data_IF_579800196814
#
_entry.id   IF_579800196814
#
_cell.length_a   1.000
_cell.length_b   1.000
_cell.length_c   1.000
_cell.angle_alpha   90.00
_cell.angle_beta   90.00
_cell.angle_gamma   90.00
#
_symmetry.space_group_name_H-M   'P 1'
#
loop_
_entity.id
_entity.type
_entity.pdbx_description
1 polymer ?
#
# COMPACT_ATOMS: atom_id res chain seq x y z
N UNK A 1 0.96 -26.17 19.26
CA UNK A 1 0.72 -26.11 18.29
C UNK A 1 0.69 -24.40 17.39
N UNK A 2 1.88 -23.78 17.83
CA UNK A 2 1.41 -22.41 17.47
C UNK A 2 2.48 -22.04 16.19
N UNK A 3 1.71 -21.76 14.89
CA UNK A 3 1.99 -21.78 13.57
C UNK A 3 2.68 -20.06 13.09
N UNK A 4 4.17 -20.51 13.20
CA UNK A 4 4.84 -19.83 12.22
C UNK A 4 4.01 -18.37 12.02
N UNK A 5 4.69 -17.09 12.11
CA UNK A 5 4.39 -16.04 11.81
C UNK A 5 5.97 -15.63 10.57
N UNK A 6 5.78 -15.61 9.35
CA UNK A 6 6.37 -15.24 8.22
C UNK A 6 7.19 -14.03 8.66
N UNK A 7 8.51 -14.54 8.21
CA UNK A 7 9.94 -13.94 8.51
C UNK A 7 10.18 -12.73 7.48
N UNK A 8 10.10 -11.59 7.32
CA UNK A 8 11.12 -10.83 6.52
C UNK A 8 12.49 -9.82 6.74
N UNK A 9 12.95 -9.56 6.34
CA UNK A 9 14.40 -9.35 6.87
C UNK A 9 14.83 -7.72 7.24
N UNK A 10 15.37 -7.82 8.41
CA UNK A 10 16.05 -6.29 8.91
C UNK A 10 17.43 -5.67 8.20
N UNK A 11 16.91 -5.34 6.73
CA UNK A 11 18.46 -4.53 6.48
C UNK A 11 18.00 -3.01 6.88
N UNK A 12 19.21 -2.17 7.01
CA UNK A 12 19.11 -0.93 7.51
C UNK A 12 18.25 -0.28 6.86
N UNK A 13 16.71 0.21 7.71
CA UNK A 13 16.16 1.30 6.77
C UNK A 13 17.00 2.89 6.60
N UNK A 14 17.00 2.61 5.35
CA UNK A 14 17.45 3.95 4.56
C UNK A 14 16.41 4.69 4.57
N UNK A 15 16.31 5.78 4.96
CA UNK A 15 14.89 6.91 5.15
C UNK A 15 14.63 7.21 3.67
N UNK A 16 13.78 6.01 2.56
CA UNK A 16 12.99 6.74 1.54
C UNK A 16 12.89 7.67 1.71
N UNK A 17 13.08 8.18 0.85
CA UNK A 17 12.69 9.51 -0.07
C UNK A 17 11.36 10.17 0.51
N UNK A 18 11.10 10.57 1.08
CA UNK A 18 9.33 11.48 1.80
C UNK A 18 8.78 11.22 0.37
N UNK A 19 7.86 10.26 0.16
CA UNK A 19 7.35 9.80 -1.03
C UNK A 19 6.31 11.18 -1.44
N UNK A 20 6.54 11.35 -2.91
CA UNK A 20 6.50 12.53 -3.22
C UNK A 20 5.01 12.58 -3.68
N UNK A 21 4.15 13.67 -4.26
CA UNK A 21 2.47 13.99 -4.02
C UNK A 21 2.64 13.22 -5.59
N UNK A 22 3.33 13.11 -6.28
CA UNK A 22 2.87 12.32 -7.63
C UNK A 22 3.32 10.94 -7.37
N UNK A 23 3.98 10.33 -6.74
CA UNK A 23 4.43 9.04 -6.68
C UNK A 23 2.75 8.66 -6.01
N UNK A 24 2.66 9.41 -4.63
CA UNK A 24 1.17 8.95 -3.98
C UNK A 24 -0.16 9.10 -4.50
N UNK A 25 -0.11 10.21 -6.11
CA UNK A 25 -1.36 9.53 -6.75
C UNK A 25 -1.21 8.71 -7.52
N UNK A 26 0.11 8.11 -7.91
CA UNK A 26 0.33 7.28 -9.31
C UNK A 26 -0.80 5.99 -8.24
N UNK A 27 0.22 5.72 -7.01
CA UNK A 27 -0.11 4.75 -6.03
C UNK A 27 -1.42 4.83 -5.56
N UNK A 28 -2.17 5.95 -5.87
CA UNK A 28 -3.86 5.63 -5.59
C UNK A 28 -4.30 5.61 -6.56
N UNK A 29 -4.07 5.68 -7.63
CA UNK A 29 -4.50 5.34 -8.81
C UNK A 29 -4.45 3.86 -8.75
N UNK A 30 -3.35 3.16 -9.18
CA UNK A 30 -3.06 1.70 -9.26
C UNK A 30 -3.90 0.83 -8.13
N UNK A 31 -3.95 1.36 -6.55
CA UNK A 31 -4.87 0.59 -5.59
C UNK A 31 -6.45 0.58 -5.93
N UNK A 32 -6.88 2.40 -6.65
CA UNK A 32 -8.47 2.44 -7.17
C UNK A 32 -8.80 1.31 -8.22
N UNK A 33 -7.61 1.02 -9.24
CA UNK A 33 -7.72 -0.08 -10.00
C UNK A 33 -7.71 -1.67 -9.64
N UNK A 34 -7.39 -1.85 -8.36
CA UNK A 34 -7.31 -3.14 -7.89
C UNK A 34 -8.12 -3.20 -6.26
N UNK A 35 -8.70 -1.96 -6.48
CA UNK A 35 -9.76 -1.87 -5.38
C UNK A 35 -10.35 -2.61 -4.65
N UNK A 36 -11.46 -3.91 -5.27
CA UNK A 36 -11.82 -4.78 -5.39
C UNK A 36 -11.51 -5.88 -4.50
N UNK A 37 -9.97 -5.77 -5.13
CA UNK A 37 -9.28 -7.13 -4.71
C UNK A 37 -8.56 -6.92 -3.52
N UNK A 38 -7.81 -5.63 -3.28
CA UNK A 38 -6.95 -5.03 -1.58
C UNK A 38 -8.32 -4.66 -0.78
N UNK A 39 -9.64 -4.51 -1.13
CA UNK A 39 -10.55 -4.03 -0.09
C UNK A 39 -11.43 -5.40 0.12
N UNK A 40 -11.40 -6.19 -0.88
CA UNK A 40 -12.10 -7.60 -0.79
C UNK A 40 -11.79 -8.39 0.62
N UNK A 41 -13.15 -7.85 1.79
CA UNK A 41 -12.60 -8.77 3.03
C UNK A 41 -13.13 -10.29 3.31
N UNK A 42 -13.15 -10.79 1.88
CA UNK A 42 -12.86 -12.36 1.97
C UNK A 42 -11.52 -12.67 2.59
N UNK A 43 -11.63 -13.90 3.09
CA UNK A 43 -10.20 -14.57 3.95
C UNK A 43 -10.01 -16.02 3.29
N UNK A 44 -10.71 -16.15 2.21
CA UNK A 44 -10.08 -17.34 1.65
C UNK A 44 -8.76 -17.64 0.86
N UNK A 45 -7.82 -18.58 1.10
CA UNK A 45 -6.39 -18.75 0.81
C UNK A 45 -6.27 -18.66 -0.63
N UNK A 46 -7.47 -18.45 -1.65
CA UNK A 46 -7.35 -17.67 -2.98
C UNK A 46 -7.51 -16.55 -3.03
N UNK A 47 -7.91 -15.59 -2.41
CA UNK A 47 -8.41 -14.48 -1.53
C UNK A 47 -6.76 -13.50 -1.39
N UNK A 48 -6.13 -14.65 -0.62
CA UNK A 48 -4.76 -13.97 -0.32
C UNK A 48 -3.68 -14.17 -1.55
N UNK A 49 -3.89 -15.28 -2.09
CA UNK A 49 -2.61 -15.24 -2.97
C UNK A 49 -2.87 -14.04 -4.02
N UNK A 50 -4.59 -13.80 -4.86
CA UNK A 50 -5.01 -12.49 -5.14
C UNK A 50 -4.69 -11.17 -4.86
N UNK A 51 -4.38 -11.19 -3.65
CA UNK A 51 -3.92 -9.40 -3.12
C UNK A 51 -2.51 -9.54 -3.21
N UNK A 52 -1.60 -10.69 -3.06
CA UNK A 52 -0.34 -10.45 -3.22
C UNK A 52 0.06 -10.64 -4.42
N UNK A 53 -0.56 -10.98 -5.24
CA UNK A 53 -0.38 -10.81 -6.98
C UNK A 53 -0.52 -9.30 -7.32
N UNK A 54 -1.84 -8.92 -7.07
CA UNK A 54 -2.07 -7.51 -7.06
C UNK A 54 -1.50 -6.53 -6.37
N UNK A 55 -0.82 -7.13 -5.31
CA UNK A 55 0.33 -5.98 -4.77
C UNK A 55 1.90 -5.86 -5.65
N UNK A 56 1.90 -7.02 -5.84
CA UNK A 56 3.66 -7.32 -7.34
C UNK A 56 3.17 -6.85 -8.08
N UNK A 57 2.05 -6.75 -8.60
CA UNK A 57 1.27 -6.03 -10.60
C UNK A 57 1.75 -4.37 -10.14
N UNK A 58 1.00 -4.31 -9.03
CA UNK A 58 0.97 -2.31 -8.28
C UNK A 58 2.90 -2.15 -8.00
N UNK A 59 3.78 -2.48 -7.69
CA UNK A 59 4.67 -2.73 -7.57
C UNK A 59 5.50 -2.27 -8.80
N UNK A 60 5.27 -3.16 -9.75
CA UNK A 60 5.68 -3.21 -10.87
C UNK A 60 5.51 -2.36 -11.60
N UNK A 61 4.01 -1.74 -12.19
CA UNK A 61 3.50 -0.49 -12.31
C UNK A 61 3.97 0.79 -11.98
N UNK A 62 4.46 1.02 -11.02
CA UNK A 62 4.85 1.73 -9.82
C UNK A 62 6.32 1.95 -10.35
N UNK A 63 7.00 0.77 -10.07
CA UNK A 63 8.00 1.02 -10.89
C UNK A 63 8.95 0.72 -12.22
N UNK A 64 7.70 0.95 -12.98
CA UNK A 64 7.66 1.31 -14.36
C UNK A 64 7.21 3.10 -14.79
N UNK A 65 6.54 3.53 -13.70
CA UNK A 65 6.18 5.13 -13.83
C UNK A 65 6.88 5.81 -13.17
N UNK A 66 7.88 5.69 -11.76
CA UNK A 66 8.89 6.22 -11.05
C UNK A 66 10.13 5.88 -11.31
N UNK A 67 10.82 6.93 -11.09
CA UNK A 67 12.29 6.78 -11.30
C UNK A 67 12.80 5.82 -10.34
N UNK A 68 12.10 5.62 -8.69
CA UNK A 68 12.68 5.44 -8.10
C UNK A 68 12.16 3.81 -7.46
N UNK A 69 13.01 2.36 -7.45
CA UNK A 69 12.18 1.80 -7.26
C UNK A 69 11.77 1.30 -5.74
N UNK A 70 10.78 0.97 -5.38
CA UNK A 70 10.28 0.39 -4.14
C UNK A 70 9.89 -0.78 -4.20
N UNK A 71 9.75 -1.31 -2.93
CA UNK A 71 9.40 -2.54 -2.53
C UNK A 71 7.65 -2.38 -2.28
N UNK A 72 7.20 -3.96 -2.47
CA UNK A 72 5.73 -3.65 -2.19
C UNK A 72 5.53 -3.65 -0.78
N UNK A 73 6.35 -3.72 0.15
CA UNK A 73 6.34 -3.51 1.98
C UNK A 73 6.51 -2.07 2.17
N UNK A 74 7.30 -1.09 1.24
CA UNK A 74 6.95 0.14 1.13
C UNK A 74 5.58 0.95 0.98
N UNK A 75 4.98 0.23 -0.47
CA UNK A 75 3.86 0.56 -0.90
C UNK A 75 2.72 0.25 -0.16
N UNK A 76 2.52 -0.79 0.27
CA UNK A 76 1.47 -0.96 1.31
C UNK A 76 1.60 -0.58 2.88
N UNK A 77 2.95 -0.02 3.42
CA UNK A 77 2.88 1.00 4.25
C UNK A 77 2.29 2.12 3.95
N UNK A 78 2.94 3.03 2.66
CA UNK A 78 2.32 4.20 2.62
C UNK A 78 0.68 4.11 2.42
N UNK A 79 0.10 3.39 1.56
CA UNK A 79 -1.24 3.31 1.70
C UNK A 79 -1.68 3.37 2.71
N UNK A 80 -1.47 2.32 3.48
CA UNK A 80 -1.83 2.53 5.17
C UNK A 80 -1.93 3.69 6.08
N UNK A 81 -0.64 4.70 5.25
CA UNK A 81 -0.57 5.98 6.09
C UNK A 81 -1.02 6.82 5.35
N UNK A 82 -1.49 6.82 3.60
CA UNK A 82 -2.43 7.41 2.82
C UNK A 82 -3.78 7.21 3.35
N UNK A 83 -4.66 6.02 4.19
CA UNK A 83 -5.87 5.91 4.26
C UNK A 83 -6.06 6.29 6.19
N UNK A 84 -5.38 6.89 6.78
CA UNK A 84 -4.67 7.39 8.37
C UNK A 84 -5.23 8.80 8.24
N UNK A 85 -4.19 8.81 6.79
CA UNK A 85 -4.08 10.82 6.50
C UNK A 85 -6.05 10.80 6.05
N UNK A 86 -6.38 10.42 5.25
CA UNK A 86 -7.49 10.37 4.51
C UNK A 86 -8.59 10.37 5.58
N UNK A 87 -8.58 9.51 6.82
CA UNK A 87 -9.28 9.48 7.64
C UNK A 87 -9.55 10.69 8.83
N UNK A 88 -8.40 10.94 8.60
CA UNK A 88 -7.82 12.65 9.77
C UNK A 88 -8.37 13.29 9.11
N UNK A 89 -8.16 13.45 7.23
CA UNK A 89 -8.72 14.88 6.73
C UNK A 89 -10.05 14.57 6.61
N UNK A 90 -11.17 13.70 6.55
CA UNK A 90 -12.09 13.49 6.48
C UNK A 90 -12.96 13.81 8.10
N UNK A 91 -12.17 13.72 9.02
CA UNK A 91 -12.64 14.49 10.81
C UNK A 91 -12.41 15.69 10.82
N UNK A 92 -11.48 16.20 10.20
CA UNK A 92 -11.08 18.02 9.73
C UNK A 92 -11.46 18.56 9.36
N UNK A 93 -12.74 17.95 8.33
CA UNK A 93 -13.81 18.69 7.26
C UNK A 93 -14.86 18.72 8.51
N UNK A 94 -14.95 18.22 9.29
CA UNK A 94 -16.49 18.06 9.20
C UNK A 94 -16.72 19.14 10.55
N UNK A 95 -16.05 19.88 11.07
CA UNK A 95 -16.11 20.71 11.92
C UNK A 95 -16.09 22.23 11.19
N UNK A 96 -17.73 22.67 10.77
CA UNK A 96 -17.79 24.47 11.11
C UNK A 96 -17.95 24.85 11.88
N UNK A 97 -17.31 25.75 12.05
CA UNK A 97 -17.24 26.47 13.46
C UNK A 97 -18.56 27.98 12.85
#
# INVERSE_FOLDING_TARGET
MAEQTSSQLKGKRRRDPNMVYNEKHILLELIKKYFGVIENKKTDAVSVGKKNEVWEKIRIEFNSQTSVPRTTDTLKNTWKHLKADARKKQQRRGSPK
#
